data_IF_909074582784
#
_entry.id   IF_909074582784
#
_cell.length_a   1.000
_cell.length_b   1.000
_cell.length_c   1.000
_cell.angle_alpha   90.00
_cell.angle_beta   90.00
_cell.angle_gamma   90.00
#
_symmetry.space_group_name_H-M   'P 1'
#
loop_
_entity.id
_entity.type
_entity.pdbx_description
1 polymer ?
#
# COMPACT_ATOMS: atom_id res chain seq x y z
N UNK A 1 -16.92 10.42 -23.57
CA UNK A 1 -15.92 11.58 -22.40
C UNK A 1 -14.93 10.05 -22.38
N UNK A 2 -13.15 10.40 -22.10
CA UNK A 2 -12.55 9.57 -21.88
C UNK A 2 -12.55 9.23 -20.59
N UNK A 3 -12.60 7.74 -20.68
CA UNK A 3 -12.48 6.93 -19.48
C UNK A 3 -11.89 7.80 -18.40
N UNK A 4 -12.17 7.77 -17.21
CA UNK A 4 -11.54 8.16 -15.99
C UNK A 4 -10.02 7.50 -15.94
N UNK A 5 -8.82 7.84 -15.64
CA UNK A 5 -7.83 6.76 -15.26
C UNK A 5 -7.67 6.42 -13.84
N UNK A 6 -7.42 4.50 -13.85
CA UNK A 6 -7.17 4.58 -12.31
C UNK A 6 -5.85 5.39 -11.48
N UNK A 7 -5.78 5.44 -10.53
CA UNK A 7 -4.75 6.06 -9.54
C UNK A 7 -3.96 5.03 -8.60
N UNK A 8 -2.94 5.16 -8.88
CA UNK A 8 -1.79 4.17 -8.27
C UNK A 8 -1.31 4.97 -6.86
N UNK A 9 -1.58 5.37 -5.77
CA UNK A 9 -0.66 5.82 -5.09
C UNK A 9 0.11 5.03 -4.00
N UNK A 10 1.44 5.62 -3.94
CA UNK A 10 2.59 5.16 -3.37
C UNK A 10 2.59 6.23 -2.19
N UNK A 11 2.93 4.94 -0.90
CA UNK A 11 3.44 5.73 0.14
C UNK A 11 4.75 5.42 0.75
N UNK A 12 5.28 6.09 0.96
CA UNK A 12 7.36 5.66 1.88
C UNK A 12 6.68 5.31 2.82
N UNK A 13 7.99 4.38 3.61
CA UNK A 13 8.34 4.13 4.84
C UNK A 13 8.37 5.60 5.77
N UNK A 14 8.82 5.54 7.00
CA UNK A 14 8.70 6.72 7.88
C UNK A 14 10.48 7.50 7.69
N UNK A 15 11.03 6.68 7.38
CA UNK A 15 12.86 6.98 7.41
C UNK A 15 13.17 7.28 5.96
N UNK A 16 12.55 6.95 4.78
CA UNK A 16 12.53 7.31 3.07
C UNK A 16 11.79 8.32 2.71
N UNK A 17 12.45 8.24 1.26
CA UNK A 17 11.17 9.22 0.87
C UNK A 17 10.82 8.43 -0.66
N UNK A 18 10.11 9.67 -1.99
CA UNK A 18 9.09 9.08 -2.57
C UNK A 18 10.00 8.25 -3.95
N UNK A 19 11.70 8.58 -3.88
CA UNK A 19 12.77 8.28 -4.45
C UNK A 19 12.75 6.95 -4.39
N UNK A 20 12.63 6.20 -2.94
CA UNK A 20 13.23 4.85 -2.60
C UNK A 20 13.12 3.90 -3.65
N UNK A 21 13.93 2.65 -3.57
CA UNK A 21 14.04 1.64 -4.71
C UNK A 21 12.75 0.83 -4.31
N UNK A 22 11.89 0.51 -3.39
CA UNK A 22 10.38 -0.17 -3.31
C UNK A 22 9.73 1.08 -4.24
N UNK A 23 9.83 2.19 -3.86
CA UNK A 23 8.39 3.47 -4.55
C UNK A 23 8.72 3.23 -5.73
N UNK A 24 9.87 3.52 -6.40
CA UNK A 24 9.91 3.51 -7.75
C UNK A 24 10.07 2.29 -8.41
N UNK A 25 10.58 1.00 -7.74
CA UNK A 25 10.10 -0.01 -8.62
C UNK A 25 8.48 -0.71 -8.76
N UNK A 26 7.92 -0.26 -7.85
CA UNK A 26 6.13 -0.27 -7.88
C UNK A 26 5.63 0.86 -8.75
N UNK A 27 6.38 2.17 -8.73
CA UNK A 27 6.11 2.88 -9.69
C UNK A 27 6.05 2.50 -11.14
N UNK A 28 7.22 1.84 -11.61
CA UNK A 28 7.61 1.93 -12.87
C UNK A 28 6.50 0.64 -13.35
N UNK A 29 6.31 -0.44 -12.36
CA UNK A 29 5.62 -1.77 -12.59
C UNK A 29 3.92 -1.02 -12.86
N UNK A 30 3.29 -0.03 -11.89
CA UNK A 30 2.30 0.24 -12.56
C UNK A 30 1.81 1.07 -13.98
N UNK A 31 2.92 2.12 -13.99
CA UNK A 31 3.04 2.90 -15.44
C UNK A 31 3.22 1.98 -16.89
N UNK A 32 3.50 0.52 -16.78
CA UNK A 32 3.30 -0.10 -17.33
C UNK A 32 2.04 -0.38 -17.75
N UNK A 33 1.33 0.04 -17.12
CA UNK A 33 -0.72 -0.54 -17.35
C UNK A 33 -1.30 0.92 -18.27
N UNK A 34 -1.80 0.62 -18.99
CA UNK A 34 -2.78 1.61 -20.11
C UNK A 34 -3.62 1.97 -19.05
N UNK A 35 -4.00 3.30 -19.02
CA UNK A 35 -5.19 4.00 -17.86
C UNK A 35 -4.77 4.53 -17.05
N UNK A 36 -3.45 4.10 -16.22
CA UNK A 36 -3.17 3.97 -15.01
C UNK A 36 -2.44 5.56 -14.61
N UNK A 37 -2.13 5.98 -13.36
CA UNK A 37 -1.54 7.08 -13.29
C UNK A 37 -0.83 6.67 -11.86
N UNK A 38 0.51 7.02 -11.86
CA UNK A 38 0.97 6.74 -10.73
C UNK A 38 1.44 7.65 -9.58
N UNK A 39 1.75 8.06 -8.67
CA UNK A 39 1.93 8.94 -7.89
C UNK A 39 2.65 8.68 -6.58
N UNK A 40 3.92 8.92 -6.37
CA UNK A 40 4.64 8.86 -5.24
C UNK A 40 4.16 9.53 -4.34
N UNK A 41 3.54 9.83 -3.09
CA UNK A 41 3.82 10.96 -2.53
C UNK A 41 4.48 11.12 -1.29
N UNK A 42 5.16 12.76 -1.23
CA UNK A 42 6.13 12.98 -0.80
C UNK A 42 5.82 13.12 0.65
N UNK A 43 5.93 12.35 1.64
CA UNK A 43 5.80 12.73 3.61
C UNK A 43 6.47 13.14 4.20
N UNK A 44 7.97 13.58 3.52
CA UNK A 44 9.22 13.81 4.40
C UNK A 44 8.84 15.29 5.16
N UNK A 45 7.92 15.79 5.03
CA UNK A 45 7.21 17.15 5.72
C UNK A 45 7.05 16.76 7.19
N UNK A 46 6.77 15.68 7.37
CA UNK A 46 6.26 15.54 8.71
C UNK A 46 6.55 13.75 8.80
N UNK A 47 6.77 13.51 10.29
CA UNK A 47 7.07 11.79 10.28
C UNK A 47 5.72 11.72 11.45
N UNK A 48 4.66 12.49 11.68
CA UNK A 48 3.72 12.40 11.93
C UNK A 48 2.64 11.24 11.39
N UNK A 49 2.03 10.34 12.14
CA UNK A 49 0.66 9.69 11.26
C UNK A 49 -0.09 9.92 10.64
N UNK A 50 -0.72 10.88 11.67
CA UNK A 50 -1.85 11.82 11.11
C UNK A 50 -1.66 12.85 9.83
N UNK A 51 -0.90 13.49 9.99
CA UNK A 51 0.04 14.39 8.91
C UNK A 51 -0.34 13.28 7.64
N UNK A 52 0.42 12.64 7.87
CA UNK A 52 0.86 11.55 5.89
C UNK A 52 -0.77 11.01 6.01
N UNK A 53 -1.38 10.96 6.96
CA UNK A 53 -2.89 10.47 5.71
C UNK A 53 -3.58 11.74 5.67
N UNK A 54 -3.19 12.83 5.88
CA UNK A 54 -3.86 13.81 5.65
C UNK A 54 -3.33 14.55 3.78
N UNK A 55 -1.89 14.13 4.13
CA UNK A 55 -1.43 14.41 2.48
C UNK A 55 -1.79 13.34 1.82
N UNK A 56 -2.12 12.06 2.17
CA UNK A 56 -2.63 10.79 1.04
C UNK A 56 -4.31 11.32 0.99
N UNK A 57 -5.04 11.53 1.82
CA UNK A 57 -6.47 12.69 1.61
C UNK A 57 -5.71 13.93 1.08
N UNK A 58 -5.27 14.36 0.45
CA UNK A 58 -5.17 15.95 -0.30
C UNK A 58 -4.20 15.19 -1.44
N UNK A 59 -3.44 14.32 -1.63
CA UNK A 59 -2.79 13.97 -2.95
C UNK A 59 -4.20 13.14 -3.58
N UNK A 60 -5.31 12.10 -3.13
CA UNK A 60 -6.48 11.63 -4.11
C UNK A 60 -7.25 12.83 -4.45
N UNK A 61 -7.21 13.98 -3.55
CA UNK A 61 -8.29 15.08 -3.79
C UNK A 61 -7.99 15.46 -4.95
N UNK A 62 -7.02 16.32 -4.72
CA UNK A 62 -5.81 16.96 -6.18
C UNK A 62 -6.05 16.20 -7.76
N UNK A 63 -6.25 14.95 -7.27
CA UNK A 63 -5.82 14.07 -8.76
C UNK A 63 -7.23 13.68 -9.26
N UNK A 64 -7.79 14.64 -8.22
CA UNK A 64 -9.66 13.95 -8.87
C UNK A 64 -10.05 12.09 -8.64
N UNK A 65 -9.35 11.74 -7.70
CA UNK A 65 -9.31 10.18 -7.73
C UNK A 65 -10.67 9.66 -7.06
N UNK A 66 -11.39 8.84 -7.78
CA UNK A 66 -12.92 8.08 -6.91
C UNK A 66 -11.98 6.94 -6.32
N UNK A 67 -13.05 6.81 -5.22
CA UNK A 67 -12.30 5.31 -4.53
C UNK A 67 -12.43 4.00 -5.10
N UNK A 68 -13.53 3.78 -5.51
CA UNK A 68 -13.41 2.59 -7.12
C UNK A 68 -12.68 2.33 -8.01
N UNK A 69 -11.73 3.46 -7.93
CA UNK A 69 -10.76 3.68 -9.20
C UNK A 69 -9.24 3.77 -8.77
N UNK A 70 -9.24 3.61 -7.29
CA UNK A 70 -7.92 4.42 -6.43
C UNK A 70 -7.40 2.73 -5.78
N UNK A 71 -5.82 2.60 -6.44
CA UNK A 71 -5.15 1.75 -5.77
C UNK A 71 -4.36 2.47 -4.63
N UNK A 72 -3.95 1.62 -3.44
CA UNK A 72 -2.91 2.69 -2.51
C UNK A 72 -2.20 1.43 -2.70
N UNK A 73 -0.54 1.80 -2.54
CA UNK A 73 0.39 1.08 -2.14
C UNK A 73 1.50 1.45 -0.99
N UNK A 74 2.07 0.75 -0.01
CA UNK A 74 2.67 1.56 1.03
C UNK A 74 3.80 0.58 1.61
N UNK A 75 4.70 1.14 2.14
CA UNK A 75 5.91 0.29 2.77
C UNK A 75 6.20 0.81 3.97
N UNK A 76 5.74 -0.16 5.31
CA UNK A 76 6.50 -0.09 6.40
C UNK A 76 5.45 1.30 7.55
N UNK A 77 5.15 2.66 7.40
CA UNK A 77 4.53 3.68 7.75
C UNK A 77 3.49 3.75 6.81
N UNK A 78 4.07 3.96 5.71
CA UNK A 78 3.31 3.91 4.20
C UNK A 78 2.59 2.96 4.13
N UNK A 79 2.43 1.63 4.82
CA UNK A 79 1.68 0.66 4.15
C UNK A 79 0.59 0.95 5.52
N UNK A 80 0.77 1.29 6.68
CA UNK A 80 -0.25 2.00 7.71
C UNK A 80 -1.02 3.00 7.35
N UNK A 81 -0.62 4.03 6.36
CA UNK A 81 -1.10 4.86 5.82
C UNK A 81 -2.24 4.59 4.78
N UNK A 82 -1.85 3.44 3.95
CA UNK A 82 -3.00 2.77 2.99
C UNK A 82 -3.39 2.56 3.76
N UNK A 83 -3.35 1.27 4.88
CA UNK A 83 -4.17 0.34 5.41
C UNK A 83 -5.09 1.50 6.12
N UNK A 84 -4.95 2.32 6.85
CA UNK A 84 -5.82 3.52 7.35
C UNK A 84 -6.56 4.38 6.23
N UNK A 85 -6.08 4.89 5.44
CA UNK A 85 -7.10 5.13 4.21
C UNK A 85 -8.28 4.45 3.70
N UNK A 86 -7.61 3.50 3.70
CA UNK A 86 -8.76 2.34 2.93
C UNK A 86 -9.82 1.87 3.93
N UNK A 87 -9.48 2.14 5.15
CA UNK A 87 -10.20 2.20 6.66
C UNK A 87 -11.06 2.88 6.77
N UNK A 88 -11.18 4.32 6.21
CA UNK A 88 -11.65 5.27 6.42
C UNK A 88 -12.41 5.39 5.40
N UNK A 89 -11.91 5.51 3.78
CA UNK A 89 -12.73 5.41 2.40
C UNK A 89 -11.96 4.22 1.28
N UNK A 90 -13.02 3.38 1.73
CA UNK A 90 -12.80 1.76 0.53
C UNK A 90 -12.87 2.41 -0.45
N UNK A 91 -11.36 1.91 -1.33
CA UNK A 91 -10.82 1.98 -2.87
C UNK A 91 -10.54 0.55 -3.11
N UNK A 92 -10.14 0.76 -4.18
CA UNK A 92 -10.45 -0.55 -4.65
C UNK A 92 -9.29 -1.72 -4.54
N UNK A 93 -8.00 -1.09 -4.09
CA UNK A 93 -7.05 -1.95 -3.85
C UNK A 93 -5.95 -1.78 -2.77
N UNK A 94 -5.49 -2.32 -2.12
CA UNK A 94 -4.19 -1.78 -1.22
C UNK A 94 -3.39 -3.12 -1.24
N UNK A 95 -1.82 -2.76 -1.72
CA UNK A 95 -0.62 -3.32 -2.17
C UNK A 95 0.45 -3.13 -0.49
N UNK A 96 0.84 -3.82 0.45
CA UNK A 96 1.17 -3.34 1.82
C UNK A 96 2.57 -4.40 1.95
N UNK A 97 3.27 -3.25 2.32
CA UNK A 97 4.95 -3.85 2.05
C UNK A 97 5.34 -3.54 3.88
N UNK A 98 5.72 -4.75 4.24
CA UNK A 98 6.24 -4.62 5.68
C UNK A 98 5.25 -3.40 6.44
N UNK A 99 3.82 -3.55 6.21
CA UNK A 99 2.80 -2.52 7.24
C UNK A 99 3.18 -2.35 8.39
N UNK A 100 3.45 -1.14 9.15
CA UNK A 100 3.30 -1.06 10.51
C UNK A 100 2.22 -1.06 11.13
N UNK A 101 1.12 -2.22 11.17
CA UNK A 101 0.12 -2.93 11.84
C UNK A 101 0.36 -3.87 12.73
N UNK A 102 -0.90 -3.73 13.53
CA UNK A 102 -0.73 -4.61 14.93
C UNK A 102 0.76 -4.41 16.07
N UNK A 103 1.44 -3.20 15.93
CA UNK A 103 2.20 -2.47 16.94
C UNK A 103 1.55 -2.28 17.91
N UNK A 104 1.95 -2.75 19.39
CA UNK A 104 0.82 -2.12 20.70
C UNK A 104 0.98 -0.42 20.77
N UNK A 105 1.80 0.29 20.71
CA UNK A 105 1.87 1.82 20.36
C UNK A 105 1.60 2.86 19.52
N UNK A 106 1.46 1.69 18.43
CA UNK A 106 0.98 2.40 17.00
C UNK A 106 -0.28 2.96 17.26
N UNK A 107 -0.38 4.33 16.68
CA UNK A 107 -1.89 5.14 16.29
C UNK A 107 -2.87 3.96 15.40
N UNK A 108 -4.09 2.97 16.12
CA UNK A 108 -4.96 2.61 15.55
C UNK A 108 -4.42 1.24 14.72
N UNK A 109 -3.18 0.63 15.11
CA UNK A 109 -2.19 -0.86 14.83
C UNK A 109 -3.33 -1.69 13.92
N UNK A 110 -4.51 -1.65 14.63
CA UNK A 110 -5.62 -2.93 14.12
C UNK A 110 -6.47 -2.60 13.15
N UNK A 111 -6.41 -1.75 11.94
CA UNK A 111 -7.36 -1.50 11.15
C UNK A 111 -8.33 -2.15 10.59
N UNK A 112 -9.34 -2.20 9.93
CA UNK A 112 -10.67 -3.41 9.02
C UNK A 112 -10.22 -2.53 7.94
N UNK A 113 -9.63 -3.45 7.14
CA UNK A 113 -8.98 -3.00 5.29
C UNK A 113 -10.32 -2.77 4.74
N UNK A 114 -10.53 -1.70 4.31
CA UNK A 114 -11.72 -1.16 3.55
C UNK A 114 -11.47 -1.49 2.00
N UNK A 115 -9.90 -1.55 1.77
CA UNK A 115 -9.93 -1.54 0.59
C UNK A 115 -10.33 -3.68 -0.26
N UNK A 116 -11.07 -3.88 -1.47
CA UNK A 116 -11.79 -4.49 -2.27
C UNK A 116 -10.57 -5.79 -2.53
N UNK A 117 -9.33 -5.43 -2.95
CA UNK A 117 -8.60 -6.24 -2.93
C UNK A 117 -7.08 -5.66 -2.73
N UNK A 118 -6.73 -7.03 -1.47
CA UNK A 118 -5.43 -6.54 -0.27
C UNK A 118 -4.61 -7.67 -0.44
N UNK A 119 -3.23 -7.09 -0.67
CA UNK A 119 -2.64 -8.12 -0.71
C UNK A 119 -1.11 -7.54 0.27
N UNK A 120 -0.64 -8.51 1.41
CA UNK A 120 0.39 -8.21 2.57
C UNK A 120 1.29 -9.01 1.77
N UNK A 121 2.59 -8.24 1.59
CA UNK A 121 3.69 -8.89 1.38
C UNK A 121 4.63 -8.59 3.10
N UNK A 122 5.56 -9.65 3.80
CA UNK A 122 6.23 -9.00 5.17
C UNK A 122 7.32 -10.43 4.97
N UNK A 123 8.85 -9.94 5.84
CA UNK A 123 9.69 -10.42 5.63
C UNK A 123 9.45 -11.49 7.12
N UNK A 124 10.21 -13.13 6.81
CA UNK A 124 10.00 -13.69 7.96
C UNK A 124 10.84 -12.90 8.93
N UNK A 125 12.04 -12.17 8.67
CA UNK A 125 13.34 -11.70 9.60
C UNK A 125 12.75 -10.30 10.01
N UNK A 126 11.85 -9.76 9.90
CA UNK A 126 11.09 -8.66 10.20
C UNK A 126 11.45 -8.03 11.67
N UNK A 127 12.52 -7.18 12.09
CA UNK A 127 12.88 -7.09 13.37
C UNK A 127 11.92 -5.56 13.42
N UNK A 128 11.47 -5.13 12.73
CA UNK A 128 10.90 -3.22 12.54
C UNK A 128 9.53 -3.55 13.11
N UNK A 129 8.75 -4.38 12.47
CA UNK A 129 7.22 -5.00 12.37
C UNK A 129 7.37 -6.44 12.20
N UNK A 130 7.21 -7.10 14.05
CA UNK A 130 7.18 -8.44 13.88
C UNK A 130 6.01 -9.05 12.94
N UNK A 131 6.40 -9.83 11.81
CA UNK A 131 5.61 -10.60 11.34
C UNK A 131 4.37 -11.21 11.64
N UNK A 132 4.43 -11.93 13.09
CA UNK A 132 3.05 -12.82 13.69
C UNK A 132 2.02 -12.03 13.93
N UNK A 133 2.15 -10.67 14.57
CA UNK A 133 0.74 -9.88 14.92
C UNK A 133 0.52 -9.25 13.66
N UNK A 134 1.23 -9.07 12.53
CA UNK A 134 0.09 -8.88 11.17
C UNK A 134 0.06 -10.19 10.37
N UNK A 135 0.62 -11.41 10.06
CA UNK A 135 -0.15 -12.43 9.83
C UNK A 135 -1.54 -12.87 10.70
N UNK A 136 -1.79 -12.49 11.97
CA UNK A 136 -3.01 -12.51 13.18
C UNK A 136 -4.00 -12.10 12.68
N UNK A 137 -3.35 -10.65 12.36
CA UNK A 137 -4.44 -9.55 11.81
C UNK A 137 -4.76 -9.63 10.61
N UNK A 138 -4.31 -10.48 9.48
CA UNK A 138 -4.53 -10.61 8.19
C UNK A 138 -5.33 -12.06 8.62
N UNK A 139 -5.30 -13.26 9.27
CA UNK A 139 -5.92 -14.19 9.57
C UNK A 139 -7.25 -13.61 10.15
N UNK A 140 -8.07 -12.94 10.97
CA UNK A 140 -8.63 -12.42 11.09
C UNK A 140 -9.55 -11.59 9.91
N UNK A 141 -8.76 -11.07 9.02
CA UNK A 141 -9.74 -10.54 7.61
C UNK A 141 -10.14 -11.24 6.55
N UNK A 142 -9.26 -12.37 6.62
CA UNK A 142 -9.00 -13.26 5.56
C UNK A 142 -8.29 -12.96 4.20
N UNK A 143 -7.20 -11.70 4.72
CA UNK A 143 -6.30 -11.05 3.55
C UNK A 143 -5.40 -11.72 3.06
N UNK A 144 -5.23 -11.84 1.59
CA UNK A 144 -4.09 -12.67 0.97
C UNK A 144 -2.46 -11.80 2.01
N UNK A 145 -1.87 -12.89 1.77
CA UNK A 145 -0.84 -12.73 2.39
C UNK A 145 1.00 -13.26 1.45
N UNK A 146 1.60 -12.72 1.55
CA UNK A 146 3.09 -13.75 1.62
C UNK A 146 4.09 -13.33 1.78
N UNK A 147 4.51 -14.44 2.76
CA UNK A 147 5.90 -13.85 3.69
C UNK A 147 7.23 -14.63 2.62
N UNK A 148 8.11 -13.74 2.94
CA UNK A 148 9.13 -14.06 2.30
C UNK A 148 10.30 -14.10 3.25
N UNK A 149 11.76 -15.11 2.93
CA UNK A 149 12.60 -14.66 3.50
C UNK A 149 14.03 -13.91 3.15
N UNK A 150 13.07 -12.73 3.99
CA UNK A 150 13.76 -11.49 4.36
C UNK A 150 13.56 -10.86 5.59
N UNK A 151 14.41 -9.34 5.82
CA UNK A 151 13.72 -8.29 6.86
C UNK A 151 12.88 -7.55 6.60
N UNK A 152 13.03 -6.35 7.19
CA UNK A 152 11.79 -5.49 7.24
C UNK A 152 12.09 -4.56 5.89
N UNK A 153 13.09 -4.18 5.55
CA UNK A 153 13.43 -3.31 4.13
C UNK A 153 13.03 -4.24 2.95
N UNK A 154 12.76 -5.31 3.19
CA UNK A 154 12.57 -6.40 2.22
C UNK A 154 13.33 -6.22 0.97
N UNK A 155 14.55 -5.91 0.85
CA UNK A 155 16.00 -5.19 0.20
C UNK A 155 16.27 -6.15 -0.85
N UNK A 156 16.17 -7.65 -0.29
CA UNK A 156 16.53 -9.15 -1.30
C UNK A 156 15.43 -9.51 -2.13
N UNK A 157 14.52 -8.75 -1.88
CA UNK A 157 12.93 -9.42 -2.75
C UNK A 157 12.60 -8.31 -3.25
N UNK A 158 13.34 -7.40 -3.66
CA UNK A 158 12.62 -6.29 -4.51
C UNK A 158 11.57 -6.51 -5.44
N UNK A 159 12.57 -7.15 -6.46
CA UNK A 159 12.36 -7.92 -7.66
C UNK A 159 11.11 -8.98 -7.38
N UNK A 160 11.06 -9.59 -6.70
CA UNK A 160 9.40 -10.69 -6.40
C UNK A 160 8.65 -9.92 -6.06
N UNK A 161 9.15 -8.46 -5.06
CA UNK A 161 7.58 -7.88 -4.70
C UNK A 161 7.04 -7.02 -6.01
N UNK A 162 7.92 -6.70 -6.99
CA UNK A 162 7.48 -5.80 -7.89
C UNK A 162 6.48 -7.06 -9.01
N UNK A 163 7.37 -8.60 -9.22
CA UNK A 163 6.20 -9.17 -9.88
C UNK A 163 4.74 -9.17 -9.37
N UNK A 164 4.56 -9.26 -7.74
CA UNK A 164 3.35 -9.68 -7.04
C UNK A 164 2.43 -8.21 -6.94
N UNK A 165 3.30 -7.59 -7.24
CA UNK A 165 2.33 -5.78 -7.91
C UNK A 165 1.99 -5.64 -8.88
N UNK A 166 2.65 -6.26 -9.89
CA UNK A 166 2.05 -6.00 -11.16
C UNK A 166 0.59 -7.63 -11.28
N UNK A 167 1.13 -8.84 -10.57
CA UNK A 167 -0.30 -9.46 -10.78
C UNK A 167 -1.47 -9.16 -10.43
N UNK A 168 -1.68 -8.09 -8.81
CA UNK A 168 -2.19 -7.59 -8.30
C UNK A 168 -2.97 -6.51 -9.18
N UNK A 169 -2.44 -5.80 -10.00
CA UNK A 169 -2.72 -4.80 -10.81
C UNK A 169 -3.36 -5.58 -11.93
N UNK A 170 -2.65 -6.45 -12.57
CA UNK A 170 -3.88 -7.28 -13.39
C UNK A 170 -5.39 -7.86 -12.65
N UNK A 171 -5.07 -8.36 -11.37
CA UNK A 171 -6.46 -8.37 -10.69
C UNK A 171 -7.47 -7.21 -10.40
N UNK A 172 -7.07 -6.20 -9.73
CA UNK A 172 -7.43 -5.27 -9.89
C UNK A 172 -8.14 -4.66 -10.64
N UNK A 173 -7.61 -4.20 -12.22
CA UNK A 173 -7.92 -4.19 -13.08
C UNK A 173 -8.53 -4.55 -14.12
N UNK A 174 -8.72 -5.93 -14.18
CA UNK A 174 -9.67 -6.60 -15.19
C UNK A 174 -11.35 -6.93 -14.31
N UNK A 175 -11.52 -6.65 -13.14
CA UNK A 175 -12.75 -6.44 -12.50
C UNK A 175 -13.49 -5.37 -11.25
N UNK A 176 -13.12 -4.16 -12.43
CA UNK A 176 -13.40 -2.88 -11.57
C UNK A 176 -14.68 -2.72 -11.01
N UNK A 177 -15.62 -3.70 -11.61
CA UNK A 177 -17.21 -3.32 -11.02
C UNK A 177 -18.19 -4.35 -10.48
N UNK A 178 -16.99 -5.83 -10.22
CA UNK A 178 -17.90 -6.24 -9.58
C UNK A 178 -18.08 -6.15 -7.55
N UNK A 179 -19.27 -6.37 -7.61
CA UNK A 179 -19.83 -5.96 -6.23
C UNK A 179 -19.74 -7.27 -5.11
#
# INVERSE_FOLDING_TARGET
MPEQPFFVFLSHGLESGPGSTKIQALKAVAEEFDGVRAEAIDHRSSKDPAVRLEQMRAAMESAGAVPERTILAGSSMGGWVCAQTSAITPVLGCFLLAPALALPKYPQSSPLIGARYTRIIHGWDDDVVPVMPVLELARKQRLETLVLPDGHRLEKSVDRVAREFHRFLETCLKNPNKV
#
